data_IF_273962656214
#
_entry.id   IF_273962656214
#
_cell.length_a   1.000
_cell.length_b   1.000
_cell.length_c   1.000
_cell.angle_alpha   90.00
_cell.angle_beta   90.00
_cell.angle_gamma   90.00
#
_symmetry.space_group_name_H-M   'P 1'
#
loop_
_entity.id
_entity.type
_entity.pdbx_description
1 polymer ?
#
# COMPACT_ATOMS: atom_id res chain seq x y z
N UNK A 1 0.54 13.66 -11.61
CA UNK A 1 0.22 13.17 -10.69
C UNK A 1 1.31 12.10 -10.08
N UNK A 2 1.92 12.16 -9.18
CA UNK A 2 3.40 11.55 -9.09
C UNK A 2 3.40 10.03 -8.54
N UNK A 3 3.77 9.25 -8.89
CA UNK A 3 3.87 8.21 -8.67
C UNK A 3 5.52 8.06 -8.26
N UNK A 4 5.74 7.27 -6.98
CA UNK A 4 7.10 6.76 -6.52
C UNK A 4 6.95 5.51 -6.03
N UNK A 5 8.13 4.54 -5.86
CA UNK A 5 8.37 3.81 -5.31
C UNK A 5 8.65 3.43 -4.11
N UNK A 6 8.32 2.78 -3.13
CA UNK A 6 8.78 2.82 -2.04
C UNK A 6 8.56 1.18 -1.36
N UNK A 7 9.62 0.81 -0.02
CA UNK A 7 9.27 -0.31 0.30
C UNK A 7 8.51 -0.64 0.64
N UNK A 8 7.59 -1.48 0.88
CA UNK A 8 6.22 -2.15 1.50
C UNK A 8 6.53 -1.37 3.24
N UNK A 9 7.21 -0.99 3.81
CA UNK A 9 7.39 -1.17 5.45
C UNK A 9 7.13 0.10 5.49
N UNK A 10 7.61 1.13 4.77
CA UNK A 10 7.69 2.84 4.07
C UNK A 10 6.47 3.09 3.64
N UNK A 11 5.49 2.24 3.62
CA UNK A 11 4.09 3.17 3.28
C UNK A 11 3.42 3.90 4.32
N UNK A 12 3.38 4.92 4.06
CA UNK A 12 2.02 5.84 5.01
C UNK A 12 1.25 6.10 4.98
N UNK A 13 0.20 6.29 6.00
CA UNK A 13 -1.01 6.92 6.11
C UNK A 13 -1.15 7.83 5.11
N UNK A 14 -2.14 7.46 4.19
CA UNK A 14 -2.54 8.42 2.86
C UNK A 14 -2.55 8.00 1.87
N UNK A 15 -1.20 7.49 1.86
CA UNK A 15 -0.77 6.67 0.47
C UNK A 15 -1.50 5.86 -0.63
N UNK A 16 -1.69 6.21 -1.46
CA UNK A 16 -2.61 5.61 -2.77
C UNK A 16 -1.70 4.25 -2.88
N UNK A 17 -1.78 2.91 -2.72
CA UNK A 17 -1.10 1.85 -3.65
C UNK A 17 -2.06 1.29 -4.66
N UNK A 18 -1.03 1.12 -5.43
CA UNK A 18 -1.49 0.47 -7.28
C UNK A 18 -1.14 -0.43 -7.67
N UNK A 19 -0.83 -1.46 -6.47
CA UNK A 19 -0.83 -2.71 -7.26
C UNK A 19 -1.63 -3.82 -6.01
N UNK A 20 -1.60 -5.16 -6.49
CA UNK A 20 -2.25 -5.94 -5.69
C UNK A 20 -1.32 -6.76 -5.18
N UNK A 21 -0.81 -7.54 -4.00
CA UNK A 21 0.33 -8.07 -3.86
C UNK A 21 -0.05 -9.63 -4.00
N UNK A 22 -1.25 -9.66 -3.90
CA UNK A 22 -1.77 -11.21 -4.45
C UNK A 22 -2.41 -11.60 -5.79
N UNK A 23 -2.20 -10.44 -6.01
CA UNK A 23 -2.65 -10.37 -8.21
C UNK A 23 -1.77 -9.47 -8.96
N UNK A 24 -0.19 -9.22 -8.85
CA UNK A 24 0.63 -8.34 -9.81
C UNK A 24 0.04 -7.79 -10.94
N UNK A 25 -0.57 -8.73 -11.47
CA UNK A 25 -1.40 -8.12 -12.92
C UNK A 25 -2.26 -7.06 -12.69
N UNK A 26 -3.11 -7.36 -11.70
CA UNK A 26 -4.16 -6.12 -11.13
C UNK A 26 -3.89 -4.61 -10.91
N UNK A 27 -4.31 -3.54 -11.09
CA UNK A 27 -3.97 -2.70 -11.08
C UNK A 27 -5.05 -2.23 -10.03
N UNK A 28 -4.93 -1.51 -8.58
CA UNK A 28 -5.77 -1.18 -7.57
C UNK A 28 -5.59 0.14 -7.09
N UNK A 29 -6.51 0.91 -6.48
CA UNK A 29 -6.72 2.01 -5.35
C UNK A 29 -6.90 1.96 -4.33
N UNK A 30 -5.96 1.26 -3.43
CA UNK A 30 -5.81 1.49 -1.86
C UNK A 30 -5.13 2.41 -1.29
N UNK A 31 -6.51 3.25 -0.37
CA UNK A 31 -5.57 4.31 0.28
C UNK A 31 -5.50 3.43 2.09
N UNK A 32 -3.69 4.05 2.18
CA UNK A 32 -3.29 3.32 3.40
C UNK A 32 -4.18 4.34 4.65
N UNK A 33 -4.89 3.26 5.70
CA UNK A 33 -5.38 4.18 6.76
C UNK A 33 -4.65 4.22 7.94
N UNK A 34 -3.47 3.58 8.07
CA UNK A 34 -2.32 4.05 8.75
C UNK A 34 -1.03 3.59 8.26
N UNK A 35 0.46 4.34 9.16
CA UNK A 35 1.58 3.47 8.69
C UNK A 35 1.30 2.33 8.22
N UNK A 36 2.46 1.43 7.74
CA UNK A 36 2.98 -0.25 7.47
C UNK A 36 2.78 -0.33 9.01
N UNK A 37 2.47 -1.93 9.31
CA UNK A 37 3.21 -2.45 10.19
C UNK A 37 3.99 -3.73 9.85
N UNK A 38 5.28 -3.78 10.38
CA UNK A 38 5.99 -4.87 9.92
C UNK A 38 6.08 -6.12 11.18
N UNK A 39 6.01 -7.32 10.24
CA UNK A 39 5.58 -8.63 11.92
C UNK A 39 7.35 -9.17 11.67
N UNK A 40 7.35 -9.94 12.50
CA UNK A 40 8.69 -10.37 12.87
C UNK A 40 9.23 -11.70 11.74
N UNK A 41 7.91 -11.78 10.63
CA UNK A 41 8.27 -13.00 9.78
C UNK A 41 8.41 -12.22 8.17
N UNK A 42 9.34 -10.84 8.18
CA UNK A 42 9.35 -10.02 6.63
C UNK A 42 8.13 -9.51 6.56
N UNK A 43 7.33 -10.05 6.84
CA UNK A 43 5.72 -9.25 6.24
C UNK A 43 5.17 -7.67 6.98
N UNK A 44 4.83 -7.15 5.69
CA UNK A 44 4.80 -5.80 6.11
C UNK A 44 2.34 -5.64 5.98
N UNK A 45 2.20 -5.50 7.08
CA UNK A 45 0.59 -5.65 6.80
C UNK A 45 0.04 -4.05 6.79
N UNK A 46 -0.61 -3.83 5.71
CA UNK A 46 -1.20 -2.60 5.64
C UNK A 46 -2.77 -2.12 5.26
N UNK A 47 -3.52 -1.84 6.44
CA UNK A 47 -4.57 -1.43 6.83
C UNK A 47 -5.17 -0.57 5.38
N UNK A 48 -5.91 -0.27 4.71
CA UNK A 48 -6.34 0.15 3.49
C UNK A 48 -8.09 0.14 3.47
N UNK A 49 -8.46 1.08 2.77
CA UNK A 49 -10.02 1.41 2.04
C UNK A 49 -9.68 1.39 0.19
N UNK A 50 -10.38 0.56 0.36
CA UNK A 50 -10.56 0.34 -1.34
C UNK A 50 -11.36 1.76 -1.97
N UNK A 51 -10.43 2.54 -3.32
CA UNK A 51 -11.55 3.52 -3.45
C UNK A 51 -12.36 3.45 -4.46
N UNK A 52 -12.31 1.89 -5.04
CA UNK A 52 -13.33 1.53 -6.36
C UNK A 52 -14.54 1.53 -5.41
N UNK A 53 -14.83 1.18 -4.60
CA UNK A 53 -16.29 0.53 -2.86
C UNK A 53 -16.41 0.86 -2.16
N UNK A 54 -15.06 1.72 -1.62
CA UNK A 54 -15.28 2.13 0.47
C UNK A 54 -15.15 0.68 0.78
N UNK A 55 -14.24 -0.38 0.25
CA UNK A 55 -14.35 -1.28 1.57
C UNK A 55 -13.24 -1.62 2.39
N UNK A 56 -13.18 -2.20 3.56
CA UNK A 56 -11.78 -2.02 4.03
C UNK A 56 -10.74 -3.42 3.67
N UNK A 57 -9.78 -2.85 2.93
CA UNK A 57 -8.81 -3.91 2.37
C UNK A 57 -7.58 -4.27 3.42
N UNK A 58 -6.75 -5.61 4.21
CA UNK A 58 -5.72 -5.86 4.09
C UNK A 58 -4.68 -6.25 3.27
N UNK A 59 -3.96 -5.19 3.08
CA UNK A 59 -2.63 -5.79 2.05
C UNK A 59 -1.23 -6.31 2.82
N UNK A 60 -1.27 -7.66 1.95
CA UNK A 60 0.25 -8.25 3.02
C UNK A 60 1.34 -8.30 1.87
N UNK A 61 2.07 -7.62 2.49
CA UNK A 61 3.66 -7.54 1.47
C UNK A 61 4.68 -8.42 2.01
N UNK A 62 5.84 -8.90 1.22
CA UNK A 62 6.84 -8.71 1.43
C UNK A 62 7.69 -7.21 2.41
N UNK A 63 8.32 -7.29 3.43
CA UNK A 63 8.89 -5.83 3.82
C UNK A 63 9.55 -5.13 2.83
N UNK A 64 10.27 -5.99 2.39
CA UNK A 64 11.30 -5.17 1.08
C UNK A 64 11.24 -4.79 -0.20
N UNK A 65 9.83 -5.79 -0.84
CA UNK A 65 9.43 -5.36 -1.65
C UNK A 65 9.17 -3.96 -2.19
N UNK A 66 9.22 -3.37 -3.16
CA UNK A 66 8.79 -2.13 -3.79
C UNK A 66 7.52 -2.13 -3.98
N UNK A 67 6.20 -1.54 -3.73
CA UNK A 67 5.32 -0.78 -3.80
C UNK A 67 5.09 0.36 -4.71
N UNK A 68 4.41 0.50 -5.72
CA UNK A 68 3.96 1.86 -6.54
C UNK A 68 3.29 2.46 -5.41
N UNK A 69 3.23 3.77 -5.32
CA UNK A 69 2.46 4.59 -4.57
C UNK A 69 1.91 5.76 -5.18
N UNK A 70 0.99 6.70 -4.84
CA UNK A 70 0.71 7.72 -5.17
C UNK A 70 0.96 8.51 -3.69
N UNK A 71 2.06 9.35 -3.27
CA UNK A 71 2.31 9.67 -2.07
C UNK A 71 1.19 10.58 -1.60
N UNK A 72 0.74 10.37 0.07
CA UNK A 72 -0.04 11.16 0.62
C UNK A 72 0.42 13.12 0.54
N UNK A 73 -0.38 13.66 -0.08
CA UNK A 73 0.39 15.37 -0.39
C UNK A 73 1.49 15.46 -0.36
N UNK A 74 2.28 15.69 -1.60
CA UNK A 74 2.68 16.31 -2.25
C UNK A 74 2.22 17.82 -2.49
N UNK A 75 2.47 18.62 -1.64
CA UNK A 75 1.88 19.92 -1.69
C UNK A 75 3.40 20.65 -2.04
#
# INVERSE_FOLDING_TARGET
>A
MTIIRRKAFEVRAGDVILTDPDHPDRDVRWRAKAPAKRTASDRTLIDCTDLADGRDVLAVFVSLDEVSVEPAGVR
#
